data_IF_239992068976
#
_entry.id   IF_239992068976
#
_cell.length_a   1.000
_cell.length_b   1.000
_cell.length_c   1.000
_cell.angle_alpha   90.00
_cell.angle_beta   90.00
_cell.angle_gamma   90.00
#
_symmetry.space_group_name_H-M   'P 1'
#
loop_
_entity.id
_entity.type
_entity.pdbx_description
1 polymer ?
#
# COMPACT_ATOMS: atom_id res chain seq x y z
N UNK A 1 21.65 41.02 -79.61
CA UNK A 1 21.45 40.44 -79.11
C UNK A 1 20.49 40.81 -77.97
N UNK A 2 19.37 40.42 -78.27
CA UNK A 2 18.49 39.12 -77.71
C UNK A 2 17.30 39.89 -76.84
N UNK A 3 16.02 39.60 -76.96
CA UNK A 3 14.80 39.31 -76.01
C UNK A 3 14.92 38.50 -74.86
N UNK A 4 13.87 38.62 -74.31
CA UNK A 4 12.74 37.79 -73.18
C UNK A 4 13.08 37.63 -71.82
N UNK A 5 12.12 37.22 -70.76
CA UNK A 5 10.95 37.38 -70.54
C UNK A 5 10.28 37.61 -69.46
N UNK A 6 9.64 38.09 -68.85
CA UNK A 6 8.84 37.95 -67.51
C UNK A 6 8.15 36.42 -67.51
N UNK A 7 8.37 36.10 -66.57
CA UNK A 7 7.75 34.45 -65.49
C UNK A 7 7.52 34.47 -64.52
N UNK A 8 6.31 34.73 -63.67
CA UNK A 8 5.67 34.68 -62.53
C UNK A 8 6.30 33.30 -61.61
N UNK A 9 6.28 33.09 -60.72
CA UNK A 9 6.11 31.84 -59.99
C UNK A 9 5.55 33.10 -57.96
N UNK A 10 4.31 31.88 -57.66
CA UNK A 10 3.48 32.28 -56.64
C UNK A 10 4.24 32.10 -54.79
N UNK A 11 3.64 32.97 -53.96
CA UNK A 11 3.98 33.15 -52.85
C UNK A 11 3.02 32.25 -51.94
N UNK A 12 2.84 31.07 -51.59
CA UNK A 12 1.80 30.26 -51.18
C UNK A 12 2.35 29.73 -49.37
N UNK A 13 1.86 30.64 -48.49
CA UNK A 13 2.09 30.63 -47.12
C UNK A 13 1.87 29.35 -46.79
N UNK A 14 2.41 28.17 -46.74
CA UNK A 14 2.42 27.16 -45.07
C UNK A 14 2.66 27.79 -43.99
N UNK A 15 1.70 27.99 -42.68
CA UNK A 15 1.34 28.21 -41.83
C UNK A 15 1.90 26.57 -41.02
N UNK A 16 3.19 26.64 -40.28
CA UNK A 16 3.94 26.03 -39.57
C UNK A 16 3.54 25.85 -38.02
N UNK A 17 2.49 24.93 -37.76
CA UNK A 17 2.37 24.58 -36.74
C UNK A 17 3.45 24.28 -35.69
N UNK A 18 3.51 25.05 -34.68
CA UNK A 18 4.61 24.91 -33.37
C UNK A 18 3.85 23.36 -32.56
N UNK A 19 4.88 22.28 -32.90
CA UNK A 19 4.46 21.32 -32.20
C UNK A 19 6.03 21.91 -31.11
N UNK A 20 5.52 22.07 -29.92
CA UNK A 20 6.10 22.04 -28.70
C UNK A 20 6.98 20.50 -28.08
N UNK A 21 7.72 19.94 -28.63
CA UNK A 21 8.16 18.95 -28.48
C UNK A 21 8.67 18.88 -26.90
N UNK A 22 7.64 18.60 -25.96
CA UNK A 22 8.10 18.31 -24.51
C UNK A 22 9.55 17.40 -24.92
N UNK A 23 10.52 17.66 -24.75
CA UNK A 23 11.98 16.96 -24.54
C UNK A 23 12.06 16.16 -23.30
N UNK A 24 12.01 14.75 -23.37
CA UNK A 24 12.72 14.17 -22.94
C UNK A 24 14.06 13.75 -21.66
N UNK A 25 14.21 15.36 -21.22
CA UNK A 25 15.51 15.42 -20.84
C UNK A 25 15.25 15.83 -19.32
N UNK A 26 14.09 15.95 -18.95
CA UNK A 26 13.90 16.85 -17.61
C UNK A 26 13.39 15.29 -16.76
N UNK A 27 13.64 13.95 -16.99
CA UNK A 27 12.71 13.17 -15.77
C UNK A 27 14.41 12.40 -15.36
N UNK A 28 15.52 12.96 -15.91
CA UNK A 28 16.64 12.32 -14.97
C UNK A 28 17.26 13.16 -14.15
N UNK A 29 17.55 12.75 -13.26
CA UNK A 29 18.06 13.29 -12.21
C UNK A 29 18.99 12.54 -11.49
N UNK A 30 20.39 12.33 -11.87
CA UNK A 30 21.34 11.34 -11.71
C UNK A 30 20.95 10.22 -12.52
N UNK A 31 21.87 8.89 -12.50
CA UNK A 31 21.46 7.76 -13.22
C UNK A 31 20.05 7.30 -12.95
N UNK A 32 19.34 7.39 -12.23
CA UNK A 32 17.73 7.07 -12.27
C UNK A 32 17.34 7.69 -13.41
N UNK A 33 16.32 6.98 -14.03
CA UNK A 33 15.16 7.13 -14.55
C UNK A 33 13.78 7.05 -14.06
N UNK A 34 13.37 8.39 -13.77
CA UNK A 34 11.58 8.48 -12.75
C UNK A 34 10.65 7.96 -13.63
N UNK A 35 11.08 7.98 -14.52
CA UNK A 35 9.75 7.59 -15.79
C UNK A 35 9.84 5.93 -15.99
N UNK A 36 11.08 5.38 -15.81
CA UNK A 36 10.74 3.83 -15.30
C UNK A 36 11.45 3.03 -14.03
N UNK A 37 11.14 3.54 -12.84
CA UNK A 37 11.35 2.82 -11.99
C UNK A 37 11.29 1.54 -11.80
N UNK A 38 12.62 0.42 -11.93
CA UNK A 38 12.96 -0.42 -11.33
C UNK A 38 12.79 -0.97 -10.50
N UNK A 39 11.53 -1.90 -9.82
CA UNK A 39 11.26 -2.42 -8.52
C UNK A 39 12.55 -3.56 -8.20
N UNK A 40 13.07 -3.80 -8.68
CA UNK A 40 14.24 -4.65 -8.73
C UNK A 40 15.25 -4.03 -8.30
N UNK A 41 15.65 -2.81 -8.66
CA UNK A 41 16.80 -2.19 -8.26
C UNK A 41 16.38 -2.14 -6.63
N UNK A 42 17.85 -1.50 -6.41
CA UNK A 42 18.30 -1.95 -4.60
C UNK A 42 18.46 -0.13 -4.52
N UNK A 43 17.58 0.58 -4.20
CA UNK A 43 17.71 1.96 -4.13
C UNK A 43 17.85 2.13 -2.64
N UNK A 44 18.61 3.15 -2.66
CA UNK A 44 19.11 3.96 -0.88
C UNK A 44 18.39 4.99 -1.05
N UNK A 45 18.29 5.78 0.40
CA UNK A 45 17.71 6.41 0.68
C UNK A 45 17.24 8.08 0.06
N UNK A 46 18.89 8.41 -0.65
CA UNK A 46 18.90 9.75 -1.30
C UNK A 46 18.05 9.12 -2.41
N UNK A 47 17.82 8.29 -3.09
CA UNK A 47 17.41 7.90 -4.23
C UNK A 47 15.81 7.58 -3.72
N UNK A 48 15.56 7.24 -2.99
CA UNK A 48 13.97 7.40 -2.44
C UNK A 48 13.64 8.91 -2.24
N UNK A 49 14.41 9.51 -1.45
CA UNK A 49 13.92 11.37 -1.30
C UNK A 49 13.92 12.00 -2.92
N UNK A 50 14.89 11.26 -4.05
CA UNK A 50 14.97 11.72 -4.89
C UNK A 50 13.80 11.67 -5.89
N UNK A 51 13.28 10.42 -5.72
CA UNK A 51 11.74 10.14 -6.29
C UNK A 51 10.97 10.88 -5.88
N UNK A 52 10.66 10.92 -4.33
CA UNK A 52 9.35 11.08 -3.52
C UNK A 52 9.57 12.64 -4.25
N UNK A 53 10.87 13.69 -4.38
CA UNK A 53 10.79 14.90 -4.73
C UNK A 53 10.30 14.89 -6.10
N UNK A 54 10.78 14.12 -6.86
CA UNK A 54 10.28 13.84 -8.71
C UNK A 54 8.54 13.66 -8.76
N UNK A 55 8.13 12.76 -7.96
CA UNK A 55 6.61 12.00 -8.19
C UNK A 55 5.78 13.92 -7.42
N UNK A 56 5.28 14.24 -8.90
CA UNK A 56 3.92 15.10 -8.53
C UNK A 56 3.08 14.77 -7.45
N UNK A 57 2.48 13.64 -7.67
CA UNK A 57 1.59 12.58 -6.75
C UNK A 57 2.19 11.45 -6.44
N UNK A 58 2.62 11.63 -5.20
CA UNK A 58 3.52 11.02 -4.28
C UNK A 58 2.96 9.20 -3.82
N UNK A 59 2.80 8.38 -4.50
CA UNK A 59 2.51 6.85 -4.25
C UNK A 59 3.22 6.52 -2.64
N UNK A 60 2.35 6.41 -2.00
CA UNK A 60 3.20 5.84 -0.45
C UNK A 60 3.96 4.80 -1.06
N UNK A 61 5.11 4.40 -0.75
CA UNK A 61 6.19 3.40 -0.89
C UNK A 61 6.71 3.27 0.32
N UNK A 62 7.05 1.71 0.70
CA UNK A 62 8.09 1.22 1.46
C UNK A 62 9.16 1.01 1.21
N UNK A 63 10.19 0.97 1.62
CA UNK A 63 11.61 0.42 1.30
C UNK A 63 11.71 -0.73 2.37
N UNK A 64 11.85 -2.13 1.59
CA UNK A 64 12.25 -3.13 2.46
C UNK A 64 13.44 -4.07 1.82
N UNK A 65 14.43 -4.17 2.01
CA UNK A 65 15.81 -4.86 1.59
C UNK A 65 16.11 -3.80 0.44
N UNK A 66 16.39 -2.53 0.26
CA UNK A 66 16.45 -1.57 -0.62
C UNK A 66 15.46 -1.64 -1.81
N UNK A 67 14.45 -2.77 -1.56
CA UNK A 67 13.30 -2.40 -2.59
C UNK A 67 12.18 -1.87 -2.07
N UNK A 68 11.33 -0.87 -3.35
CA UNK A 68 10.72 -0.32 -3.14
C UNK A 68 9.27 -1.18 -3.43
N UNK A 69 8.88 -1.25 -2.67
CA UNK A 69 7.35 -1.12 -2.79
C UNK A 69 6.34 -0.91 -2.46
N UNK A 70 5.03 -0.60 -3.85
CA UNK A 70 3.96 0.56 -3.70
C UNK A 70 3.07 0.10 -2.37
N UNK A 71 2.81 0.78 -1.46
CA UNK A 71 1.42 0.63 -0.73
C UNK A 71 0.38 1.04 -1.69
N UNK A 72 -0.99 0.23 -1.89
CA UNK A 72 -1.91 0.75 -2.20
C UNK A 72 -2.54 1.47 -1.59
N UNK A 73 -3.56 2.61 -2.15
CA UNK A 73 -4.52 3.15 -1.46
C UNK A 73 -5.96 2.16 -0.69
N UNK A 74 -5.93 2.78 0.90
CA UNK A 74 -6.27 2.13 1.57
C UNK A 74 -7.99 2.91 1.19
N UNK A 75 -8.93 1.67 1.38
CA UNK A 75 -10.89 2.33 1.10
C UNK A 75 -11.10 3.00 2.21
N UNK A 76 -11.76 3.78 1.98
CA UNK A 76 -12.90 4.98 3.19
C UNK A 76 -12.59 4.64 4.43
N UNK A 77 -13.51 3.58 4.20
CA UNK A 77 -14.04 2.73 5.68
C UNK A 77 -12.80 2.23 6.42
N UNK A 78 -12.12 1.74 5.50
CA UNK A 78 -10.55 1.75 6.57
C UNK A 78 -9.79 2.74 6.90
N UNK A 79 -9.80 3.44 6.28
CA UNK A 79 -8.86 4.95 6.86
C UNK A 79 -9.28 5.43 7.69
N UNK A 80 -10.99 5.81 7.64
CA UNK A 80 -11.63 6.02 8.92
C UNK A 80 -11.62 5.63 9.97
N UNK A 81 -11.42 4.02 9.90
CA UNK A 81 -11.17 3.43 11.59
C UNK A 81 -9.61 3.46 11.70
N UNK A 82 -8.53 4.03 10.71
CA UNK A 82 -7.89 4.17 11.05
C UNK A 82 -7.37 5.39 11.77
N UNK A 83 -7.81 6.75 11.61
CA UNK A 83 -8.28 8.39 11.78
C UNK A 83 -8.75 8.02 13.07
N UNK A 84 -10.14 7.25 13.32
CA UNK A 84 -10.95 6.97 14.89
C UNK A 84 -9.83 6.41 15.84
N UNK A 85 -9.07 5.27 15.30
CA UNK A 85 -7.98 4.97 16.23
C UNK A 85 -6.38 6.06 16.57
N UNK A 86 -5.91 6.83 15.36
CA UNK A 86 -5.46 7.59 15.95
C UNK A 86 -5.90 8.90 16.42
N UNK A 87 -6.82 9.57 16.30
CA UNK A 87 -7.54 10.44 17.15
C UNK A 87 -8.02 9.98 18.80
N UNK A 88 -8.37 8.89 18.64
CA UNK A 88 -8.59 8.57 20.30
C UNK A 88 -6.96 8.77 21.01
N UNK A 89 -6.07 8.40 20.28
CA UNK A 89 -4.65 7.63 20.99
C UNK A 89 -4.26 9.24 21.00
N UNK A 90 -4.51 10.07 20.12
CA UNK A 90 -3.70 11.44 20.12
C UNK A 90 -4.73 12.31 21.33
N UNK A 91 -5.81 11.98 21.74
CA UNK A 91 -6.10 12.53 22.69
C UNK A 91 -6.11 12.17 24.05
N UNK A 92 -6.04 10.59 24.04
CA UNK A 92 -4.97 10.47 25.60
C UNK A 92 -3.90 10.71 25.36
N UNK A 93 -3.29 10.89 24.93
CA UNK A 93 -1.69 11.95 24.63
C UNK A 93 -1.72 13.26 25.33
N UNK A 94 -2.42 14.18 24.93
CA UNK A 94 -2.92 15.55 25.39
C UNK A 94 -3.26 15.74 26.87
N UNK A 95 -4.56 14.98 26.51
CA UNK A 95 -5.35 14.55 28.16
C UNK A 95 -4.34 14.46 29.18
N UNK A 96 -3.53 13.87 28.94
CA UNK A 96 -2.72 12.80 30.28
C UNK A 96 -1.94 13.73 30.52
N UNK A 97 -1.28 14.78 29.43
CA UNK A 97 -0.29 15.37 29.82
C UNK A 97 -0.19 16.55 28.86
N UNK A 98 -0.49 18.10 29.68
CA UNK A 98 -0.77 19.23 28.62
C UNK A 98 0.73 19.47 27.93
N UNK A 99 1.82 18.85 27.99
CA UNK A 99 2.76 18.50 26.71
C UNK A 99 2.85 17.71 26.20
N UNK A 100 2.06 16.04 26.32
CA UNK A 100 1.80 15.34 25.67
C UNK A 100 2.82 14.01 26.83
N UNK A 101 2.44 13.18 25.92
CA UNK A 101 3.38 12.05 26.57
C UNK A 101 4.72 11.24 25.36
N UNK A 102 4.26 11.91 24.30
CA UNK A 102 4.98 11.32 23.11
C UNK A 102 4.28 12.17 21.90
N UNK A 103 4.47 11.61 20.76
CA UNK A 103 3.99 11.76 19.30
C UNK A 103 3.41 11.14 19.19
N UNK A 104 2.36 10.64 18.22
CA UNK A 104 1.44 9.65 17.33
C UNK A 104 1.37 10.12 15.85
N UNK A 105 1.76 9.10 15.27
CA UNK A 105 1.75 9.37 13.71
C UNK A 105 1.35 8.26 13.13
N UNK A 106 0.51 8.57 11.78
CA UNK A 106 -0.11 7.84 11.28
C UNK A 106 0.40 7.39 10.20
N UNK A 107 -0.16 6.60 8.63
CA UNK A 107 0.07 5.90 7.69
C UNK A 107 0.87 6.42 6.83
N UNK A 108 1.68 7.35 6.88
CA UNK A 108 2.58 8.42 6.13
C UNK A 108 3.97 8.10 7.57
N UNK A 109 3.92 8.42 8.50
CA UNK A 109 4.88 8.81 9.75
C UNK A 109 5.73 7.16 9.20
N UNK A 110 6.80 7.35 8.16
CA UNK A 110 8.02 6.25 8.12
C UNK A 110 8.74 5.81 9.61
N UNK A 111 9.62 4.57 9.95
CA UNK A 111 10.24 4.60 10.67
C UNK A 111 11.38 3.27 10.37
N UNK A 112 12.51 3.74 10.92
CA UNK A 112 13.76 2.80 10.03
C UNK A 112 13.86 1.55 11.02
N UNK A 113 13.08 0.49 10.53
CA UNK A 113 13.44 -0.91 11.55
C UNK A 113 14.27 -2.25 11.29
N UNK A 114 15.48 -1.16 10.80
CA UNK A 114 16.98 -1.85 10.38
C UNK A 114 17.41 -2.76 11.34
N UNK A 115 17.63 -3.79 11.66
CA UNK A 115 18.63 -4.86 12.74
C UNK A 115 19.61 -5.17 12.06
N UNK A 116 19.65 -4.96 10.81
CA UNK A 116 20.90 -4.87 10.04
C UNK A 116 21.68 -3.77 9.27
N UNK A 117 23.09 -3.89 8.69
CA UNK A 117 22.86 -3.10 7.42
C UNK A 117 21.77 -2.66 6.54
N UNK A 118 21.31 -3.71 6.15
CA UNK A 118 20.13 -2.89 4.90
C UNK A 118 19.18 -2.68 5.78
N UNK A 119 19.17 -1.23 5.12
CA UNK A 119 17.86 -0.47 5.83
C UNK A 119 16.49 -1.09 5.33
N UNK A 120 15.57 -0.33 6.08
CA UNK A 120 13.65 -1.05 6.28
C UNK A 120 12.99 0.27 6.41
N UNK A 121 12.56 0.76 6.04
CA UNK A 121 11.33 2.25 6.11
C UNK A 121 9.87 1.72 6.11
N UNK A 122 9.35 1.69 7.25
CA UNK A 122 8.10 1.04 7.05
C UNK A 122 7.58 2.20 8.06
N UNK A 123 5.95 1.92 7.25
CA UNK A 123 5.02 3.00 8.07
C UNK A 123 3.74 2.55 8.98
N UNK A 124 3.41 2.28 9.69
CA UNK A 124 2.79 1.64 10.87
C UNK A 124 1.59 2.77 10.16
N UNK A 125 0.06 1.95 10.67
CA UNK A 125 -1.24 2.49 10.38
C UNK A 125 -1.16 3.54 11.53
N UNK A 126 -1.17 3.25 12.70
CA UNK A 126 -1.04 4.26 13.86
C UNK A 126 0.43 4.00 14.52
N UNK A 127 1.12 4.97 15.42
CA UNK A 127 1.79 4.34 15.61
C UNK A 127 2.11 5.88 17.15
N UNK A 128 3.07 5.27 18.13
CA UNK A 128 3.73 5.91 19.24
C UNK A 128 4.58 6.02 19.69
N UNK A 129 5.16 7.04 19.76
CA UNK A 129 6.64 7.42 20.42
C UNK A 129 6.52 8.53 21.25
N UNK A 130 7.09 7.86 22.51
CA UNK A 130 7.28 8.32 23.92
C UNK A 130 8.11 9.88 23.67
N UNK A 131 7.52 11.13 24.54
CA UNK A 131 8.51 12.31 24.57
C UNK A 131 10.16 11.83 24.60
N UNK A 132 10.60 11.09 25.49
CA UNK A 132 12.24 11.37 26.10
C UNK A 132 12.69 11.15 24.82
N UNK A 133 12.39 9.95 23.37
CA UNK A 133 12.76 9.73 22.17
C UNK A 133 12.30 10.65 21.32
N UNK A 134 11.12 11.22 21.57
CA UNK A 134 11.28 12.55 20.09
C UNK A 134 11.92 13.37 20.24
N UNK A 135 12.37 13.81 21.55
CA UNK A 135 12.94 15.20 22.26
C UNK A 135 14.65 14.59 22.10
N UNK A 136 15.35 13.53 22.19
CA UNK A 136 16.62 13.12 21.24
C UNK A 136 16.90 12.90 20.53
N UNK A 137 15.74 12.66 19.23
CA UNK A 137 16.38 12.95 18.02
C UNK A 137 16.67 13.88 17.40
N UNK A 138 17.66 13.69 16.47
CA UNK A 138 18.42 14.75 15.95
C UNK A 138 17.59 15.66 14.47
N UNK A 139 18.26 16.05 13.93
CA UNK A 139 17.58 16.52 12.57
C UNK A 139 18.35 16.18 11.79
N UNK A 140 18.47 14.96 11.59
CA UNK A 140 18.72 14.06 10.40
C UNK A 140 17.71 12.83 10.56
N UNK A 141 17.39 12.46 11.99
CA UNK A 141 16.68 11.46 12.55
C UNK A 141 14.73 11.88 12.36
N UNK A 142 14.62 13.19 12.71
CA UNK A 142 13.44 14.14 12.25
C UNK A 142 12.88 14.57 10.94
N UNK A 143 13.79 15.01 10.07
CA UNK A 143 13.69 15.43 8.75
C UNK A 143 14.17 14.46 7.92
N UNK A 144 14.52 13.59 8.07
CA UNK A 144 15.21 12.27 6.72
C UNK A 144 15.23 11.04 7.10
N UNK A 145 15.73 9.99 6.62
CA UNK A 145 15.73 8.65 7.27
C UNK A 145 17.28 8.39 7.19
N UNK A 146 18.20 9.42 7.39
CA UNK A 146 19.08 9.66 8.22
C UNK A 146 19.39 9.82 9.10
N UNK A 147 20.74 8.81 9.99
CA UNK A 147 21.16 9.21 11.55
C UNK A 147 20.98 7.71 11.68
N UNK A 148 20.73 7.66 13.13
CA UNK A 148 20.92 6.31 14.09
C UNK A 148 19.53 5.87 13.92
N UNK A 149 19.00 4.79 13.60
CA UNK A 149 17.80 4.00 13.50
C UNK A 149 16.97 4.10 15.10
N UNK A 150 15.70 4.63 14.83
CA UNK A 150 14.44 4.29 16.33
C UNK A 150 13.11 3.98 15.31
N UNK A 151 12.45 3.36 16.69
CA UNK A 151 11.19 2.91 16.54
C UNK A 151 10.22 3.29 17.36
N UNK A 152 9.05 3.20 17.02
CA UNK A 152 7.90 3.47 18.07
C UNK A 152 7.90 2.84 19.11
N UNK A 153 6.94 2.66 20.28
CA UNK A 153 7.33 1.60 21.05
C UNK A 153 5.76 0.96 21.09
N UNK A 154 4.65 1.30 20.23
CA UNK A 154 3.09 1.47 20.26
C UNK A 154 3.16 1.26 18.63
N UNK A 155 2.43 0.67 18.27
CA UNK A 155 2.09 0.52 16.53
C UNK A 155 0.45 -0.47 16.62
N UNK A 156 -0.28 0.24 15.56
CA UNK A 156 -1.45 -0.35 15.04
C UNK A 156 -1.14 -0.79 13.67
N UNK A 157 -1.79 -1.82 12.80
CA UNK A 157 -1.96 -2.62 12.08
C UNK A 157 -3.48 -2.81 11.91
N UNK A 158 -4.47 -1.97 10.87
CA UNK A 158 -5.95 -2.43 10.61
C UNK A 158 -5.63 -2.99 8.76
N UNK A 159 -6.42 -4.30 8.90
CA UNK A 159 -5.94 -4.67 7.64
C UNK A 159 -7.60 -6.01 7.52
N UNK A 160 -7.65 -5.46 6.33
CA UNK A 160 -8.62 -6.86 5.62
C UNK A 160 -8.44 -8.14 5.78
N UNK A 161 -8.55 -9.30 6.67
CA UNK A 161 -7.94 -10.65 6.77
C UNK A 161 -8.84 -11.79 5.82
N UNK A 162 -8.85 -11.68 4.65
CA UNK A 162 -9.83 -12.26 3.76
C UNK A 162 -9.36 -13.50 4.01
N UNK A 163 -8.51 -14.30 4.09
CA UNK A 163 -7.74 -15.42 4.22
C UNK A 163 -6.53 -15.54 5.50
N UNK A 164 -6.74 -17.00 4.99
CA UNK A 164 -5.25 -17.47 6.44
C UNK A 164 -4.03 -16.92 5.75
N UNK A 165 -3.87 -16.71 4.35
CA UNK A 165 -2.58 -16.43 3.77
C UNK A 165 -2.32 -14.95 4.16
N UNK A 166 -3.16 -14.38 3.99
CA UNK A 166 -3.19 -12.54 4.14
C UNK A 166 -2.71 -12.84 6.06
N UNK A 167 -3.77 -13.27 6.63
CA UNK A 167 -3.18 -13.12 8.31
C UNK A 167 -1.91 -13.54 8.27
N UNK A 168 -1.99 -14.49 7.26
CA UNK A 168 0.23 -15.12 7.81
C UNK A 168 0.83 -14.32 7.50
N UNK A 169 0.92 -13.73 6.20
CA UNK A 169 1.68 -12.29 5.82
C UNK A 169 1.38 -11.16 6.77
N UNK A 170 0.68 -10.67 7.01
CA UNK A 170 0.43 -9.72 8.11
C UNK A 170 1.21 -10.03 9.47
N UNK A 171 0.93 -11.19 9.63
CA UNK A 171 1.39 -12.11 10.82
C UNK A 171 2.85 -11.57 10.70
N UNK A 172 3.42 -12.23 9.65
CA UNK A 172 4.78 -12.26 9.81
C UNK A 172 5.33 -10.75 9.59
N UNK A 173 4.91 -10.03 8.92
CA UNK A 173 5.21 -8.61 8.91
C UNK A 173 5.34 -7.72 10.46
N UNK A 174 4.34 -8.02 11.04
CA UNK A 174 4.63 -7.94 12.33
C UNK A 174 5.47 -8.45 13.57
N UNK A 175 5.46 -9.40 13.17
CA UNK A 175 6.41 -10.58 14.05
C UNK A 175 8.17 -10.21 13.55
N UNK A 176 8.41 -10.01 12.40
CA UNK A 176 9.56 -10.36 11.92
C UNK A 176 9.99 -8.70 11.36
N UNK A 177 9.32 -7.63 11.41
CA UNK A 177 9.58 -6.75 10.61
C UNK A 177 9.45 -5.41 12.02
N UNK A 178 8.40 -5.60 12.51
CA UNK A 178 8.00 -4.27 13.80
C UNK A 178 8.69 -4.92 15.14
N UNK A 179 8.69 -6.24 15.44
CA UNK A 179 8.78 -6.82 16.39
C UNK A 179 10.25 -7.79 16.02
N UNK A 180 11.08 -7.39 15.51
CA UNK A 180 12.42 -7.97 15.13
C UNK A 180 13.00 -7.56 15.80
N UNK A 181 14.12 -7.90 16.02
CA UNK A 181 14.99 -7.74 17.21
C UNK A 181 16.22 -6.47 16.96
N UNK A 182 16.28 -5.44 18.16
CA UNK A 182 16.88 -4.37 17.87
C UNK A 182 15.91 -3.29 17.89
N UNK A 183 14.74 -3.37 18.14
CA UNK A 183 12.92 -2.75 18.01
C UNK A 183 12.62 -2.42 19.15
N UNK A 184 12.39 -1.05 19.55
CA UNK A 184 12.00 -0.97 20.65
C UNK A 184 10.24 -0.90 20.99
N UNK A 185 9.46 -1.56 19.94
CA UNK A 185 8.23 -1.79 19.92
C UNK A 185 7.92 -3.10 20.85
N UNK A 186 6.79 -2.33 21.91
CA UNK A 186 6.82 -3.18 22.84
C UNK A 186 4.98 -3.89 22.78
N UNK A 187 4.24 -2.80 22.28
CA UNK A 187 3.20 -3.51 22.01
C UNK A 187 2.26 -3.48 20.49
N UNK A 188 1.74 -3.88 20.08
CA UNK A 188 1.47 -4.08 18.61
C UNK A 188 -0.08 -4.61 18.46
N UNK A 189 -1.22 -3.82 17.89
CA UNK A 189 -2.60 -4.25 17.29
C UNK A 189 -2.40 -4.30 16.14
N UNK A 190 -3.33 -5.46 15.95
CA UNK A 190 -3.69 -6.13 14.29
C UNK A 190 -5.20 -6.39 14.58
N UNK A 191 -5.79 -4.97 14.02
CA UNK A 191 -7.68 -4.98 13.94
C UNK A 191 -7.96 -5.51 12.32
N UNK A 192 -8.69 -6.09 12.73
CA UNK A 192 -10.04 -6.57 11.56
C UNK A 192 -11.22 -5.91 11.98
N UNK A 193 -11.52 -4.59 11.28
CA UNK A 193 -12.55 -4.15 11.25
C UNK A 193 -14.21 -5.34 10.62
N UNK A 194 -13.61 -5.88 9.50
CA UNK A 194 -14.37 -6.55 8.81
C UNK A 194 -14.76 -7.71 9.52
N UNK A 195 -13.98 -8.60 9.87
CA UNK A 195 -14.52 -9.56 11.04
C UNK A 195 -14.66 -10.04 12.24
N UNK A 196 -14.23 -8.45 12.48
CA UNK A 196 -14.16 -8.17 14.14
C UNK A 196 -13.01 -8.69 15.17
N UNK A 197 -12.02 -8.71 14.54
CA UNK A 197 -10.91 -9.54 15.02
C UNK A 197 -10.05 -8.90 15.50
N UNK A 198 -9.62 -8.80 16.55
CA UNK A 198 -8.30 -7.93 17.71
C UNK A 198 -6.99 -9.08 17.76
N UNK A 199 -6.08 -9.15 17.28
CA UNK A 199 -4.73 -9.71 17.68
C UNK A 199 -3.84 -8.62 18.70
N UNK A 200 -3.79 -8.98 19.65
CA UNK A 200 -2.45 -8.28 20.47
C UNK A 200 -1.11 -9.02 20.58
N UNK A 201 -0.09 -8.21 19.96
CA UNK A 201 1.14 -8.37 20.12
C UNK A 201 2.08 -8.13 21.49
N UNK A 202 2.56 -8.32 21.68
CA UNK A 202 3.93 -8.52 23.04
C UNK A 202 5.40 -9.77 22.75
N UNK A 203 6.36 -9.06 22.81
CA UNK A 203 7.57 -10.31 23.79
C UNK A 203 7.30 -10.55 24.99
N UNK A 204 7.75 -12.44 24.60
CA UNK A 204 7.52 -12.87 25.72
C UNK A 204 9.04 -12.50 26.72
N UNK A 205 9.24 -13.49 27.79
CA UNK A 205 10.38 -13.11 28.81
C UNK A 205 11.38 -13.60 28.13
N UNK A 206 11.55 -14.21 27.14
CA UNK A 206 12.84 -14.57 25.93
C UNK A 206 13.29 -13.46 24.96
N UNK A 207 11.88 -12.75 25.04
CA UNK A 207 12.08 -11.23 24.00
C UNK A 207 11.54 -11.39 22.37
N UNK A 208 10.65 -12.61 22.52
CA UNK A 208 10.22 -13.45 21.16
C UNK A 208 8.80 -12.67 20.99
N UNK A 209 8.82 -12.48 19.90
CA UNK A 209 7.27 -11.89 19.72
C UNK A 209 6.01 -13.03 19.52
N UNK A 210 4.89 -12.92 20.23
CA UNK A 210 3.92 -13.46 20.59
C UNK A 210 2.75 -12.44 19.91
N UNK A 211 1.14 -13.24 19.74
CA UNK A 211 0.02 -13.07 19.55
C UNK A 211 -0.66 -13.65 20.72
N UNK A 212 -1.78 -13.14 21.07
CA UNK A 212 -3.18 -13.64 21.34
C UNK A 212 -4.46 -12.79 20.95
N UNK A 213 -5.29 -13.82 20.33
CA UNK A 213 -6.47 -12.95 20.06
C UNK A 213 -7.65 -12.25 21.36
N UNK A 214 -7.65 -11.63 20.87
CA UNK A 214 -8.93 -10.59 22.04
C UNK A 214 -10.26 -10.72 21.27
N UNK A 215 -11.43 -10.87 22.33
CA UNK A 215 -12.63 -10.61 21.91
C UNK A 215 -12.82 -9.00 21.57
N UNK A 216 -13.50 -9.16 20.23
CA UNK A 216 -13.99 -7.21 20.26
C UNK A 216 -14.87 -6.61 20.03
N UNK A 217 -13.79 -6.35 21.63
CA UNK A 217 -14.43 -5.48 23.02
C UNK A 217 -12.83 -4.26 23.08
N UNK A 218 -13.83 -2.88 23.91
CA UNK A 218 -12.71 -2.18 23.99
C UNK A 218 -11.09 -2.49 24.62
N UNK A 219 -10.48 -2.56 23.98
CA UNK A 219 -9.21 -2.65 24.24
C UNK A 219 -7.60 -2.07 24.66
N UNK A 220 -7.67 -2.43 26.17
CA UNK A 220 -6.51 -1.67 27.44
C UNK A 220 -5.05 -1.76 26.80
N UNK A 221 -4.39 -0.95 26.43
CA UNK A 221 -2.71 -0.86 26.64
C UNK A 221 -2.19 -1.03 27.27
N UNK A 222 -2.64 -1.69 28.85
CA UNK A 222 -1.82 -1.68 29.62
C UNK A 222 -0.57 -1.06 30.53
N UNK A 223 0.38 -1.46 30.68
CA UNK A 223 1.82 -0.51 31.29
C UNK A 223 2.60 0.21 29.83
N UNK A 224 1.81 -0.33 28.83
CA UNK A 224 2.80 -0.02 27.79
C UNK A 224 2.75 1.62 27.50
N UNK A 225 1.03 2.08 27.57
CA UNK A 225 0.26 2.84 27.49
C UNK A 225 -0.79 3.55 28.70
N UNK A 226 -0.24 4.06 29.69
CA UNK A 226 -1.16 4.08 30.85
C UNK A 226 -2.47 4.58 30.88
N UNK A 227 -3.54 3.90 31.38
CA UNK A 227 -4.70 4.82 31.10
C UNK A 227 -5.63 4.97 29.51
N UNK A 228 -4.51 4.33 28.77
CA UNK A 228 -5.07 4.16 27.40
C UNK A 228 -6.17 2.56 27.12
N UNK A 229 -7.37 3.21 26.49
CA UNK A 229 -8.38 2.45 26.55
C UNK A 229 -8.99 2.57 25.22
N UNK A 230 -8.48 1.77 23.72
CA UNK A 230 -9.38 2.46 22.81
C UNK A 230 -11.06 1.34 22.38
N UNK A 231 -11.92 2.59 22.84
CA UNK A 231 -13.14 2.28 22.90
C UNK A 231 -13.58 1.76 20.91
N UNK A 232 -14.37 0.95 21.18
CA UNK A 232 -14.76 0.04 19.85
C UNK A 232 -16.23 0.60 19.15
N UNK A 233 -16.78 1.60 20.33
CA UNK A 233 -18.02 1.74 19.78
C UNK A 233 -18.00 2.55 18.60
N UNK A 234 -17.24 3.87 18.76
CA UNK A 234 -17.27 4.62 17.12
C UNK A 234 -16.85 4.02 15.67
N UNK A 235 -15.77 2.82 16.16
CA UNK A 235 -15.19 2.50 15.47
C UNK A 235 -16.30 1.35 14.35
N UNK A 236 -17.35 0.58 15.62
CA UNK A 236 -18.35 -0.41 15.12
C UNK A 236 -19.59 0.83 14.02
N UNK A 237 -19.67 2.16 14.65
CA UNK A 237 -20.20 2.83 14.04
C UNK A 237 -20.21 3.26 12.39
N UNK A 238 -18.67 3.23 12.41
CA UNK A 238 -18.14 3.34 10.93
C UNK A 238 -18.27 2.39 10.26
N UNK A 239 -18.04 0.96 10.39
CA UNK A 239 -17.87 -0.18 9.90
C UNK A 239 -19.61 -0.72 9.64
N UNK A 240 -20.25 -0.30 10.56
CA UNK A 240 -21.70 -0.57 10.26
C UNK A 240 -22.68 0.34 9.30
N UNK A 241 -22.31 1.71 8.71
CA UNK A 241 -22.64 2.30 7.58
C UNK A 241 -22.63 1.54 6.50
N UNK A 242 -21.40 1.03 6.80
CA UNK A 242 -21.38 -0.06 4.98
C UNK A 242 -22.65 -1.05 5.45
N UNK A 243 -23.07 -1.66 6.29
CA UNK A 243 -24.28 -2.42 6.01
C UNK A 243 -25.60 -2.26 5.91
N UNK A 244 -26.35 -1.00 6.03
CA UNK A 244 -26.95 -0.48 6.02
C UNK A 244 -27.74 -0.05 4.61
N UNK A 245 -26.43 -0.47 3.70
CA UNK A 245 -27.14 0.51 1.88
C UNK A 245 -27.84 -0.88 1.16
N UNK A 246 -27.85 -2.29 1.77
CA UNK A 246 -27.97 -3.32 1.16
C UNK A 246 -29.63 -3.93 1.17
N UNK A 247 -30.38 -3.32 2.31
CA UNK A 247 -31.69 -3.76 3.02
C UNK A 247 -32.78 -3.04 2.18
N UNK A 248 -32.37 -2.29 1.41
CA UNK A 248 -33.89 -1.22 0.92
C UNK A 248 -34.34 -1.41 -0.34
N UNK A 249 -34.12 -2.99 -0.73
CA UNK A 249 -34.68 -3.23 -2.18
C UNK A 249 -35.32 -4.86 -2.09
N UNK A 250 -36.38 -4.47 -0.90
CA UNK A 250 -37.39 -5.65 -0.90
C UNK A 250 -38.78 -4.86 -1.07
N UNK A 251 -39.09 -4.54 -2.97
CA UNK A 251 -40.95 -4.67 -2.61
C UNK A 251 -41.10 -4.36 -4.25
N UNK A 252 -41.02 -6.09 -4.76
CA UNK A 252 -42.30 -6.36 -5.51
C UNK A 252 -42.64 -6.04 -7.17
N UNK A 253 -42.90 -6.87 -7.76
CA UNK A 253 -43.61 -7.20 -8.60
C UNK A 253 -43.68 -8.19 -9.58
N UNK A 254 -44.98 -8.85 -9.79
CA UNK A 254 -45.58 -10.21 -9.85
C UNK A 254 -45.50 -10.77 -11.06
N UNK A 255 -45.16 -12.30 -10.94
CA UNK A 255 -45.54 -13.09 -11.80
C UNK A 255 -45.67 -13.05 -13.69
N UNK A 256 -44.89 -13.60 -14.14
CA UNK A 256 -45.56 -14.28 -15.59
C UNK A 256 -45.12 -15.52 -15.93
N UNK A 257 -45.74 -16.33 -16.28
CA UNK A 257 -45.81 -18.07 -16.64
C UNK A 257 -45.05 -18.39 -17.92
N UNK A 258 -44.37 -19.54 -18.49
CA UNK A 258 -44.54 -20.34 -19.64
C UNK A 258 -43.23 -20.60 -19.96
N UNK A 259 -42.76 -21.44 -20.28
CA UNK A 259 -42.97 -22.96 -20.90
C UNK A 259 -41.60 -23.61 -21.63
N UNK A 260 -41.77 -24.61 -21.48
CA UNK A 260 -40.45 -25.74 -21.86
C UNK A 260 -39.33 -25.53 -23.43
N UNK A 261 -38.68 -26.16 -22.98
CA UNK A 261 -37.34 -26.56 -23.68
C UNK A 261 -36.58 -27.83 -24.02
N UNK A 262 -36.82 -29.32 -24.03
CA UNK A 262 -36.41 -30.45 -24.19
C UNK A 262 -34.70 -30.60 -24.18
N UNK A 263 -33.71 -31.72 -23.38
CA UNK A 263 -33.07 -32.44 -23.85
C UNK A 263 -31.90 -31.84 -24.81
N UNK A 264 -30.99 -32.26 -24.46
CA UNK A 264 -30.10 -34.09 -24.58
C UNK A 264 -28.58 -33.62 -24.03
N UNK A 265 -28.01 -34.40 -23.72
CA UNK A 265 -26.69 -35.04 -23.68
C UNK A 265 -25.75 -35.32 -24.97
N UNK A 266 -24.84 -35.29 -25.10
CA UNK A 266 -23.58 -35.73 -25.94
C UNK A 266 -22.19 -35.87 -24.63
N UNK A 267 -21.58 -37.65 -24.76
CA UNK A 267 -20.05 -37.67 -24.42
C UNK A 267 -20.18 -38.03 -25.77
N UNK A 268 -18.60 -37.91 -26.07
CA UNK A 268 -17.40 -38.51 -27.01
C UNK A 268 -16.31 -38.04 -26.35
N UNK A 269 -15.74 -39.53 -26.06
CA UNK A 269 -14.39 -39.38 -25.74
C UNK A 269 -12.85 -39.49 -26.25
N UNK A 270 -11.72 -39.82 -26.01
CA UNK A 270 -10.40 -39.84 -26.64
C UNK A 270 -9.62 -39.19 -27.47
N UNK A 271 -8.86 -38.56 -27.62
CA UNK A 271 -7.13 -39.30 -27.29
C UNK A 271 -5.71 -38.30 -27.45
N UNK A 272 -4.48 -38.99 -27.32
CA UNK A 272 -3.44 -38.43 -27.72
C UNK A 272 -2.28 -37.84 -26.80
N UNK A 273 -1.72 -38.55 -26.01
CA UNK A 273 -0.49 -37.92 -25.98
C UNK A 273 1.01 -37.73 -27.30
N UNK A 274 1.57 -36.84 -27.11
CA UNK A 274 2.65 -36.89 -27.15
C UNK A 274 3.59 -35.95 -26.61
N UNK A 275 4.69 -36.67 -25.68
CA UNK A 275 5.67 -35.75 -24.82
C UNK A 275 6.83 -35.25 -25.95
N UNK A 276 7.12 -33.56 -25.68
CA UNK A 276 8.40 -32.98 -26.12
C UNK A 276 8.96 -32.58 -24.97
N UNK A 277 10.12 -33.02 -24.60
CA UNK A 277 10.98 -32.25 -23.60
C UNK A 277 11.54 -30.96 -24.35
N UNK A 278 11.06 -29.68 -23.58
CA UNK A 278 11.90 -28.42 -23.44
C UNK A 278 12.01 -28.07 -22.57
N UNK A 279 13.72 -27.57 -22.70
CA UNK A 279 14.69 -26.83 -21.74
C UNK A 279 14.09 -25.90 -21.04
N UNK A 280 14.27 -25.91 -19.84
CA UNK A 280 13.88 -24.52 -18.57
C UNK A 280 14.37 -23.46 -19.21
N UNK A 281 13.67 -22.71 -19.62
CA UNK A 281 13.90 -21.28 -19.54
C UNK A 281 13.50 -20.69 -18.27
N UNK A 282 14.25 -20.13 -17.27
CA UNK A 282 14.15 -18.87 -16.59
C UNK A 282 12.93 -18.55 -16.83
N UNK A 283 11.72 -18.62 -16.15
CA UNK A 283 10.53 -17.48 -16.15
C UNK A 283 10.73 -16.38 -15.56
N UNK A 284 10.89 -15.10 -16.46
CA UNK A 284 10.61 -13.61 -15.97
C UNK A 284 9.26 -13.57 -15.47
N UNK A 285 9.51 -13.47 -14.25
CA UNK A 285 8.24 -13.54 -12.95
C UNK A 285 7.65 -12.30 -13.62
N UNK A 286 6.02 -13.07 -14.59
CA UNK A 286 4.98 -11.81 -14.74
C UNK A 286 3.87 -11.40 -13.82
N UNK A 287 3.43 -9.87 -13.82
CA UNK A 287 2.47 -9.54 -13.21
C UNK A 287 1.37 -10.21 -14.12
N UNK A 288 0.26 -10.65 -12.93
CA UNK A 288 -1.21 -11.00 -13.50
C UNK A 288 -2.16 -9.67 -13.54
N UNK A 289 -2.55 -9.21 -14.47
CA UNK A 289 -3.70 -8.08 -14.74
C UNK A 289 -4.57 -8.59 -13.74
N UNK A 290 -5.17 -7.29 -13.00
CA UNK A 290 -6.11 -7.38 -12.04
C UNK A 290 -7.75 -7.48 -12.07
N UNK A 291 -7.99 -7.46 -13.93
CA UNK A 291 -8.96 -7.77 -14.11
C UNK A 291 -9.51 -8.72 -15.21
N UNK A 292 -8.30 -9.11 -16.02
CA UNK A 292 -8.27 -10.64 -16.77
C UNK A 292 -6.59 -11.17 -16.68
N UNK A 293 -6.63 -12.65 -15.88
CA UNK A 293 -5.54 -12.96 -16.01
C UNK A 293 -4.10 -13.34 -16.71
N UNK A 294 -4.23 -12.14 -17.18
CA UNK A 294 -3.16 -12.02 -18.42
C UNK A 294 -1.85 -12.13 -17.43
N UNK A 295 -0.58 -12.55 -17.75
CA UNK A 295 0.44 -12.42 -17.22
C UNK A 295 1.52 -11.29 -17.99
N UNK A 296 1.52 -10.08 -17.29
CA UNK A 296 2.21 -9.35 -17.93
C UNK A 296 4.03 -9.02 -17.34
N UNK A 297 4.42 -8.41 -17.90
CA UNK A 297 6.42 -8.23 -17.54
C UNK A 297 6.89 -7.12 -17.14
N UNK A 298 5.96 -5.89 -17.62
CA UNK A 298 5.84 -4.33 -17.58
C UNK A 298 5.01 -3.72 -16.87
N UNK A 299 5.26 -2.54 -16.43
CA UNK A 299 4.42 -2.03 -15.50
C UNK A 299 3.84 -1.02 -17.02
N UNK A 300 4.69 -0.67 -18.28
CA UNK A 300 4.17 0.35 -18.89
C UNK A 300 3.09 -0.95 -19.87
N UNK A 301 3.30 -1.73 -19.65
CA UNK A 301 2.68 -2.67 -20.53
C UNK A 301 1.38 -2.98 -20.27
N UNK A 302 1.46 -3.35 -18.28
CA UNK A 302 -0.07 -3.15 -17.64
C UNK A 302 -1.17 -2.16 -17.89
N UNK A 303 -0.37 -0.80 -18.10
CA UNK A 303 -1.30 0.32 -18.19
C UNK A 303 -1.59 0.24 -18.87
N UNK A 304 -0.97 0.01 -20.37
CA UNK A 304 -1.51 -0.28 -22.06
C UNK A 304 -2.73 -1.02 -22.01
N UNK A 305 -2.54 -2.32 -21.45
CA UNK A 305 -3.54 -3.15 -21.68
C UNK A 305 -4.28 -3.10 -20.94
N UNK A 306 -4.38 -2.02 -19.07
CA UNK A 306 -5.61 -1.87 -18.67
C UNK A 306 -6.48 -0.89 -19.64
N UNK A 307 -5.71 0.00 -19.88
CA UNK A 307 -6.17 1.40 -21.03
C UNK A 307 -7.27 0.76 -21.91
N UNK A 308 -6.65 0.00 -22.91
CA UNK A 308 -6.89 -0.54 -24.00
C UNK A 308 -8.24 -1.84 -23.73
N UNK A 309 -7.98 -2.53 -22.89
CA UNK A 309 -9.41 -3.87 -22.85
C UNK A 309 -10.24 -3.49 -21.56
N UNK A 310 -10.12 -2.77 -20.54
CA UNK A 310 -10.71 -2.37 -19.21
C UNK A 310 -11.32 -1.47 -18.65
N UNK A 311 -10.26 -0.27 -19.38
CA UNK A 311 -11.48 0.95 -19.89
C UNK A 311 -11.59 1.42 -21.26
N UNK A 312 -13.06 2.04 -21.02
CA UNK A 312 -13.57 2.69 -22.09
C UNK A 312 -13.62 4.21 -22.49
#
# INVERSE_FOLDING_TARGET
MSQKRKSSSTVTTKKSSRTVSRTKKDSIVGDLDFEDLDFQYCYSVKELELINNYLRVNPNFEIINRKLISISYTPIAIEAVVHEIARQLGNWNVETNKDGLGIVTTSNGGYDFRDTNLQKIQAPDVAFTPEDTYLSLDEKQLWSFEGQPFTPIFIVKVANIKNSEVEKEVNNKIKKDYFAHGTSVKLGWLIDPIDRNIWVYKRDKNGSPYRRRQPWEDLDAGDILPDFTLELEMINDIIDKDSASDDDKEEEEEDDDDDEGKKRRKRIDDDDDEGKKRRKKVKKNEAECPYCDLEINTASKMAKHIKKMHVK
#
